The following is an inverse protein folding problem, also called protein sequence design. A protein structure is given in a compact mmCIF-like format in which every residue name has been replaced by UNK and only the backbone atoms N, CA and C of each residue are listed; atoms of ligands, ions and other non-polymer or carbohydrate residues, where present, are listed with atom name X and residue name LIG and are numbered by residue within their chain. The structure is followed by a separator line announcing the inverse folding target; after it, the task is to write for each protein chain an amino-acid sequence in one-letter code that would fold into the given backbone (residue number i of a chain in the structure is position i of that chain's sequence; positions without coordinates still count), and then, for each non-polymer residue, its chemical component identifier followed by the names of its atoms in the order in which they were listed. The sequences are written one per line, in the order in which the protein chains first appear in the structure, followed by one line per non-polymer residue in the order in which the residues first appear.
data_IF_999237879289
#
_entry.id   IF_999237879289
#
_cell.length_a   1.000
_cell.length_b   1.000
_cell.length_c   1.000
_cell.angle_alpha   90.00
_cell.angle_beta   90.00
_cell.angle_gamma   90.00
#
_symmetry.space_group_name_H-M   'P 1'
#
loop_
_entity.id
_entity.type
_entity.pdbx_description
1 polymer ?
#
# COMPACT_ATOMS: atom_id res chain seq x y z
N UNK A 1 -4.57 16.11 -21.74
CA UNK A 1 -3.58 15.17 -22.04
C UNK A 1 -3.30 14.32 -20.97
N UNK A 2 -2.45 13.32 -20.79
CA UNK A 2 -2.14 13.02 -19.94
C UNK A 2 -0.20 12.98 -20.12
N UNK A 3 0.63 12.59 -19.22
CA UNK A 3 1.95 12.04 -19.43
C UNK A 3 2.64 11.41 -19.73
N UNK A 4 3.22 11.39 -21.11
CA UNK A 4 3.58 10.20 -21.61
C UNK A 4 5.02 10.32 -20.35
N UNK A 5 4.45 9.54 -19.74
CA UNK A 5 5.95 9.11 -18.46
C UNK A 5 6.83 8.03 -19.22
N UNK A 6 8.10 8.37 -19.21
CA UNK A 6 9.03 7.69 -19.70
C UNK A 6 10.07 7.65 -18.91
N UNK A 7 11.04 6.90 -19.11
CA UNK A 7 12.36 6.48 -18.33
C UNK A 7 13.76 6.29 -19.28
N UNK A 8 14.70 7.26 -19.36
CA UNK A 8 15.76 7.49 -20.39
C UNK A 8 17.15 7.15 -19.70
N UNK A 9 17.75 6.20 -20.96
CA UNK A 9 18.99 6.92 -20.34
C UNK A 9 19.97 7.01 -21.84
N UNK A 10 20.57 8.24 -21.19
CA UNK A 10 21.24 9.17 -21.61
C UNK A 10 22.76 8.98 -21.77
N UNK A 11 23.95 8.57 -22.75
CA UNK A 11 25.28 8.64 -22.42
C UNK A 11 26.21 9.99 -23.00
N UNK A 12 26.31 10.78 -22.05
CA UNK A 12 27.14 11.66 -22.55
C UNK A 12 28.59 11.76 -22.18
N UNK A 13 29.68 11.49 -23.21
CA UNK A 13 30.59 11.44 -22.98
C UNK A 13 30.88 10.12 -22.22
N UNK A 14 31.61 10.14 -20.99
CA UNK A 14 32.28 8.99 -19.99
C UNK A 14 30.62 8.96 -19.00
N UNK A 15 29.95 9.28 -18.90
CA UNK A 15 29.11 9.67 -17.94
C UNK A 15 27.35 8.72 -18.81
N UNK A 16 27.30 7.61 -18.14
CA UNK A 16 25.88 7.52 -18.27
C UNK A 16 24.53 7.96 -17.49
N UNK A 17 23.76 8.83 -17.62
CA UNK A 17 22.43 9.12 -17.24
C UNK A 17 21.35 8.28 -17.00
N UNK A 18 20.97 8.52 -15.30
CA UNK A 18 19.58 8.19 -15.98
C UNK A 18 18.48 8.75 -15.75
N UNK A 19 17.65 9.22 -15.98
CA UNK A 19 16.14 10.08 -15.70
C UNK A 19 14.83 9.72 -16.00
N UNK A 20 13.59 9.84 -15.43
CA UNK A 20 12.90 10.30 -15.44
C UNK A 20 12.00 11.28 -16.47
N UNK A 21 11.19 11.50 -17.02
CA UNK A 21 10.61 12.65 -18.02
C UNK A 21 9.22 11.82 -18.02
N UNK A 22 8.11 13.31 -18.15
CA UNK A 22 6.69 12.81 -18.55
C UNK A 22 5.85 14.53 -18.83
N UNK A 23 5.17 14.45 -19.56
CA UNK A 23 4.87 15.27 -20.63
C UNK A 23 3.43 15.93 -20.02
N UNK A 24 3.60 16.84 -19.19
CA UNK A 24 2.05 17.23 -18.90
C UNK A 24 1.88 18.69 -19.93
N UNK A 25 0.75 18.83 -20.36
CA UNK A 25 0.45 19.61 -21.39
C UNK A 25 0.67 20.87 -22.47
N UNK A 26 1.64 19.70 -22.98
CA UNK A 26 2.63 19.91 -24.25
C UNK A 26 3.98 20.59 -23.61
N UNK A 27 4.40 20.26 -22.09
CA UNK A 27 5.55 20.45 -21.43
C UNK A 27 5.71 19.21 -21.14
N UNK A 28 7.56 19.42 -21.12
CA UNK A 28 8.30 18.01 -21.14
C UNK A 28 9.09 18.58 -19.38
N UNK A 29 8.58 17.67 -18.66
CA UNK A 29 9.03 17.74 -16.89
C UNK A 29 9.85 16.88 -17.19
N UNK A 30 11.02 16.89 -16.03
CA UNK A 30 12.06 15.87 -15.65
C UNK A 30 11.86 15.66 -13.89
N UNK A 31 12.41 14.43 -13.68
CA UNK A 31 12.06 14.24 -12.29
C UNK A 31 13.48 14.29 -11.41
N UNK A 32 13.60 15.50 -10.78
CA UNK A 32 14.31 15.49 -9.74
C UNK A 32 15.17 14.29 -9.26
N UNK A 33 14.14 13.92 -8.52
CA UNK A 33 14.30 12.41 -7.75
C UNK A 33 14.78 11.06 -8.20
N UNK A 34 14.66 10.98 -9.71
CA UNK A 34 14.69 10.07 -10.05
C UNK A 34 16.23 9.98 -10.99
N UNK A 35 16.63 10.97 -11.25
CA UNK A 35 18.17 11.56 -11.66
C UNK A 35 19.32 10.60 -10.70
N UNK A 36 19.98 10.03 -11.77
CA UNK A 36 21.78 9.47 -11.14
C UNK A 36 22.54 9.14 -12.76
N UNK A 37 23.32 9.83 -12.42
CA UNK A 37 24.94 9.41 -13.63
C UNK A 37 25.82 8.62 -11.87
N UNK A 38 26.50 7.57 -13.57
CA UNK A 38 27.21 6.84 -13.22
C UNK A 38 28.45 6.87 -14.43
N UNK A 39 29.52 6.24 -14.41
CA UNK A 39 30.83 6.13 -15.22
C UNK A 39 30.20 5.23 -16.11
N UNK A 40 30.46 6.24 -17.76
CA UNK A 40 29.95 4.88 -18.91
C UNK A 40 29.97 3.11 -18.94
N UNK A 41 31.60 3.27 -18.15
CA UNK A 41 32.23 1.57 -18.14
C UNK A 41 31.20 1.10 -17.02
N UNK A 42 30.62 1.28 -15.63
CA UNK A 42 29.68 0.99 -14.88
C UNK A 42 28.66 0.46 -15.40
N UNK A 43 28.37 -0.50 -14.84
CA UNK A 43 26.66 -1.54 -15.02
C UNK A 43 25.68 -0.45 -15.32
N UNK A 44 24.30 -0.55 -15.69
CA UNK A 44 23.21 0.50 -15.01
C UNK A 44 22.71 -0.32 -13.19
N UNK A 45 23.21 -1.73 -12.93
CA UNK A 45 22.78 -1.72 -11.35
C UNK A 45 23.19 -0.24 -10.67
N UNK A 46 24.49 0.18 -11.31
CA UNK A 46 24.93 1.33 -9.89
C UNK A 46 24.41 2.29 -9.84
N UNK A 47 23.57 2.47 -10.44
CA UNK A 47 21.85 3.89 -10.54
C UNK A 47 21.22 3.46 -9.48
N UNK A 48 21.36 2.12 -8.85
CA UNK A 48 20.16 1.42 -8.03
C UNK A 48 20.74 1.28 -6.50
N UNK A 49 21.90 0.84 -6.71
CA UNK A 49 22.47 0.30 -6.08
C UNK A 49 23.20 1.42 -4.72
N UNK A 50 24.37 2.96 -5.26
CA UNK A 50 24.40 3.45 -5.02
C UNK A 50 23.38 4.41 -4.05
N UNK A 51 22.44 4.51 -5.00
CA UNK A 51 20.56 5.04 -3.70
C UNK A 51 20.43 4.35 -3.07
N UNK A 52 20.44 2.63 -3.09
CA UNK A 52 19.76 1.98 -2.40
C UNK A 52 20.17 1.81 -0.61
N UNK A 53 21.55 1.91 -0.66
CA UNK A 53 22.53 1.71 0.75
C UNK A 53 21.71 3.18 1.89
N UNK A 54 21.39 4.28 1.01
CA UNK A 54 20.78 5.43 2.31
C UNK A 54 19.35 5.60 1.84
N UNK A 55 18.68 4.51 0.92
CA UNK A 55 17.50 4.45 1.49
C UNK A 55 16.61 2.96 1.56
N UNK A 56 17.43 2.19 2.39
CA UNK A 56 17.05 0.71 2.58
C UNK A 56 15.52 1.21 3.89
N UNK A 57 14.57 1.14 4.03
CA UNK A 57 13.92 1.21 5.00
C UNK A 57 14.54 0.18 6.25
N UNK A 58 14.81 0.74 7.37
CA UNK A 58 14.87 -0.33 8.04
C UNK A 58 14.29 0.01 9.45
N UNK A 59 13.78 -0.97 10.04
CA UNK A 59 12.28 -1.01 11.04
C UNK A 59 13.47 -0.64 12.55
N UNK A 60 13.34 0.76 12.83
CA UNK A 60 13.81 0.86 14.04
C UNK A 60 13.51 -0.26 15.03
N UNK A 61 14.20 -0.53 16.31
CA UNK A 61 13.72 -1.42 17.23
C UNK A 61 12.64 -1.12 18.19
N UNK A 62 12.04 0.02 18.48
CA UNK A 62 10.80 0.48 18.69
C UNK A 62 9.55 -0.06 17.74
N UNK A 63 10.01 -0.07 16.26
CA UNK A 63 8.72 -0.57 15.69
C UNK A 63 8.58 -2.16 15.21
N UNK A 64 10.38 -2.68 15.29
CA UNK A 64 10.08 -3.87 15.47
C UNK A 64 9.19 -4.51 16.42
N UNK A 65 9.84 -4.25 17.98
CA UNK A 65 8.73 -3.99 19.08
C UNK A 65 7.64 -4.24 19.60
N UNK A 66 6.80 -3.36 18.18
CA UNK A 66 6.14 -3.00 18.01
C UNK A 66 4.83 -4.26 17.11
N UNK A 67 5.65 -4.62 16.36
CA UNK A 67 5.61 -5.52 14.95
C UNK A 67 5.43 -6.71 15.96
N UNK A 68 6.14 -7.08 16.50
CA UNK A 68 6.46 -7.92 18.07
C UNK A 68 4.90 -8.44 18.64
N UNK A 69 4.33 -7.10 19.05
CA UNK A 69 3.86 -7.07 19.98
C UNK A 69 1.84 -7.16 19.16
N UNK A 70 2.13 -6.89 17.75
CA UNK A 70 1.30 -6.96 16.66
C UNK A 70 0.71 -8.52 16.73
N UNK A 71 1.77 -9.27 16.61
CA UNK A 71 1.91 -10.86 16.47
C UNK A 71 1.44 -11.34 17.55
N UNK A 72 2.33 -10.89 18.66
CA UNK A 72 2.00 -12.02 19.72
C UNK A 72 0.52 -11.81 20.24
N UNK A 73 -0.04 -10.25 20.26
CA UNK A 73 -1.36 -10.16 20.67
C UNK A 73 -2.82 -10.60 19.30
N UNK A 74 -2.41 -11.06 18.21
CA UNK A 74 -3.07 -11.27 17.25
C UNK A 74 -3.63 -9.93 16.60
N UNK A 75 -3.38 -8.64 16.75
CA UNK A 75 -4.31 -7.26 16.29
C UNK A 75 -4.37 -6.98 14.82
N UNK A 76 -6.15 -7.23 14.95
CA UNK A 76 -6.06 -7.36 13.76
C UNK A 76 -7.74 -6.41 13.44
N UNK A 77 -7.69 -5.31 14.23
CA UNK A 77 -8.10 -4.04 14.33
C UNK A 77 -7.30 -3.09 14.00
N UNK A 78 -7.45 -1.79 13.87
CA UNK A 78 -6.32 -0.55 13.93
C UNK A 78 -7.38 0.65 13.92
N UNK A 79 -7.10 1.28 14.59
CA UNK A 79 -8.43 2.71 15.06
C UNK A 79 -6.85 3.95 14.78
N UNK A 80 -7.17 4.92 13.52
CA UNK A 80 -6.90 6.06 13.25
C UNK A 80 -8.06 6.94 13.98
N UNK A 81 -7.40 8.03 14.35
CA UNK A 81 -8.37 8.86 15.56
C UNK A 81 -7.86 10.35 15.54
N UNK A 82 -8.80 11.27 14.93
CA UNK A 82 -8.50 12.83 15.05
C UNK A 82 -8.62 13.46 16.53
N UNK A 83 -7.24 13.63 16.92
CA UNK A 83 -7.47 13.84 18.47
C UNK A 83 -7.60 15.89 18.41
N UNK A 84 -7.34 16.15 16.89
CA UNK A 84 -7.58 17.66 16.92
C UNK A 84 -8.80 18.81 17.06
N UNK A 85 -9.79 17.91 17.32
CA UNK A 85 -10.95 18.65 17.30
C UNK A 85 -11.95 19.44 16.12
N UNK A 86 -10.71 20.24 15.09
CA UNK A 86 -10.83 21.67 14.54
C UNK A 86 -10.89 21.36 13.20
N UNK A 87 -9.83 20.41 12.25
CA UNK A 87 -9.92 20.92 11.30
C UNK A 87 -10.58 19.99 10.07
N UNK A 88 -11.69 19.89 9.09
CA UNK A 88 -12.03 19.60 7.63
C UNK A 88 -11.80 17.90 7.52
N UNK A 89 -13.07 17.24 7.45
CA UNK A 89 -13.79 16.25 7.25
C UNK A 89 -12.95 16.21 6.12
N UNK A 90 -12.57 16.38 4.77
CA UNK A 90 -11.84 15.99 3.42
C UNK A 90 -10.58 15.99 3.94
N UNK A 91 -10.15 16.47 5.11
CA UNK A 91 -8.38 16.78 5.22
C UNK A 91 -8.02 15.17 5.98
N UNK A 92 -8.69 15.04 6.90
CA UNK A 92 -8.36 13.65 7.69
C UNK A 92 -8.90 12.43 6.87
N UNK A 93 -10.02 12.23 6.40
CA UNK A 93 -10.07 11.06 5.70
C UNK A 93 -9.08 10.98 4.44
N UNK A 94 -8.79 12.00 3.79
CA UNK A 94 -7.94 12.17 2.86
C UNK A 94 -6.27 12.11 3.07
N UNK A 95 -6.04 12.56 3.90
CA UNK A 95 -4.87 12.42 4.45
C UNK A 95 -4.21 10.29 5.56
N UNK A 96 -5.54 10.31 6.57
CA UNK A 96 -5.56 8.91 6.35
C UNK A 96 -5.52 8.01 5.36
N UNK A 97 -5.99 7.94 4.57
CA UNK A 97 -6.06 7.28 3.31
C UNK A 97 -4.52 7.07 2.51
N UNK A 98 -4.69 8.66 2.34
CA UNK A 98 -3.07 8.40 1.27
C UNK A 98 -1.85 8.58 2.20
N UNK A 99 -1.84 7.86 3.20
CA UNK A 99 -0.58 8.34 4.17
C UNK A 99 -0.51 7.70 4.98
N UNK A 100 -1.39 7.39 5.93
CA UNK A 100 -1.55 6.82 7.29
C UNK A 100 -1.83 4.66 6.97
N UNK A 101 -2.93 4.95 6.42
CA UNK A 101 -3.02 3.37 5.80
C UNK A 101 -2.62 2.36 5.03
N UNK A 102 -1.34 3.43 3.92
CA UNK A 102 -0.74 2.54 3.42
C UNK A 102 0.39 2.41 4.53
N UNK A 103 0.74 3.25 5.35
CA UNK A 103 2.11 3.08 5.81
C UNK A 103 1.67 1.98 7.45
N UNK A 104 0.87 1.49 7.44
CA UNK A 104 0.25 0.58 8.40
C UNK A 104 0.53 -0.88 7.43
N UNK A 105 -0.39 -0.60 6.54
CA UNK A 105 -0.09 -1.84 5.36
C UNK A 105 1.09 -2.34 5.12
N UNK A 106 2.39 -1.02 5.34
CA UNK A 106 3.54 -1.88 4.68
C UNK A 106 3.99 -2.19 5.71
N UNK A 107 3.89 -2.11 7.12
CA UNK A 107 3.92 -2.31 8.32
C UNK A 107 4.02 -3.76 8.41
N UNK A 108 2.62 -3.85 7.82
CA UNK A 108 1.67 -5.45 7.91
C UNK A 108 2.23 -6.67 6.70
N UNK A 109 3.01 -5.66 6.10
CA UNK A 109 3.84 -6.79 5.06
C UNK A 109 4.63 -7.31 5.01
N UNK A 110 5.32 -6.90 6.83
CA UNK A 110 6.75 -7.46 7.18
C UNK A 110 6.67 -8.84 7.40
N UNK A 111 7.73 -9.80 8.55
CA UNK A 111 7.96 -10.94 9.13
C UNK A 111 7.37 -12.68 7.88
N UNK A 112 7.54 -12.03 6.34
CA UNK A 112 7.39 -13.00 5.92
C UNK A 112 6.08 -13.00 5.45
N UNK A 113 4.92 -11.91 5.57
CA UNK A 113 3.85 -11.98 5.01
C UNK A 113 3.91 -11.59 3.61
N UNK A 114 2.62 -12.81 3.11
CA UNK A 114 2.87 -13.10 1.81
C UNK A 114 1.66 -12.34 0.97
N UNK A 115 0.34 -11.82 1.71
CA UNK A 115 -0.47 -11.20 1.58
C UNK A 115 -1.29 -10.78 2.71
N UNK A 116 -2.14 -9.54 1.84
CA UNK A 116 -2.84 -8.90 3.23
C UNK A 116 -4.35 -8.76 2.99
N UNK A 117 -5.61 -8.89 3.31
CA UNK A 117 -7.13 -8.63 3.08
C UNK A 117 -6.95 -7.90 4.33
N UNK A 118 -7.30 -6.43 3.66
CA UNK A 118 -7.95 -5.40 4.62
C UNK A 118 -9.52 -5.00 4.05
N UNK A 119 -10.18 -4.21 5.23
CA UNK A 119 -11.40 -3.45 5.07
C UNK A 119 -11.09 -2.30 5.64
N UNK A 120 -11.55 -1.30 5.27
CA UNK A 120 -11.83 0.18 6.10
C UNK A 120 -13.22 0.84 6.43
N UNK A 121 -13.46 1.19 7.55
CA UNK A 121 -14.58 1.50 7.85
C UNK A 121 -14.32 3.20 8.51
N UNK A 122 -15.91 3.94 7.99
CA UNK A 122 -15.44 5.50 8.68
C UNK A 122 -16.77 5.24 9.18
N UNK A 123 -16.62 6.01 10.55
CA UNK A 123 -17.51 6.52 11.39
C UNK A 123 -17.97 8.16 10.65
N UNK A 124 -19.23 8.06 10.27
CA UNK A 124 -19.62 9.00 9.90
C UNK A 124 -20.86 9.56 10.78
N UNK A 125 -20.57 10.89 11.35
CA UNK A 125 -21.60 11.87 12.04
C UNK A 125 -22.40 12.50 11.48
N UNK A 126 -23.69 12.26 11.17
CA UNK A 126 -24.58 13.16 10.65
C UNK A 126 -25.69 13.31 11.57
N UNK A 127 -26.35 14.76 11.81
CA UNK A 127 -27.45 15.39 12.35
C UNK A 127 -27.43 14.22 13.66
N UNK A 128 -26.37 13.96 14.49
CA UNK A 128 -26.70 13.40 15.99
C UNK A 128 -26.59 11.73 15.94
N UNK A 129 -27.12 11.16 14.65
CA UNK A 129 -26.74 9.52 14.36
C UNK A 129 -24.97 9.24 13.52
N UNK A 130 -24.68 8.11 14.17
CA UNK A 130 -23.72 7.47 14.11
C UNK A 130 -23.93 6.30 13.21
N UNK A 131 -23.03 6.27 11.81
CA UNK A 131 -23.37 5.32 10.90
C UNK A 131 -21.90 4.69 10.64
N UNK A 132 -21.93 3.93 10.51
CA UNK A 132 -20.44 3.16 10.07
C UNK A 132 -20.56 2.54 8.32
N UNK A 133 -19.73 3.37 7.94
CA UNK A 133 -19.91 3.25 6.36
C UNK A 133 -18.46 2.22 6.16
N UNK A 134 -18.08 0.63 5.99
CA UNK A 134 -17.53 -0.20 5.62
C UNK A 134 -17.37 -0.35 4.38
N UNK A 135 -15.79 -0.54 3.86
CA UNK A 135 -15.74 -1.20 2.62
C UNK A 135 -15.66 -2.96 2.47
N UNK A 136 -15.77 -3.43 1.37
CA UNK A 136 -15.52 -4.67 1.24
C UNK A 136 -13.84 -4.89 1.29
N UNK A 137 -13.94 -6.31 1.22
CA UNK A 137 -12.37 -7.12 2.05
C UNK A 137 -11.66 -6.61 0.33
N UNK A 138 -10.18 -6.12 0.45
CA UNK A 138 -9.02 -6.05 -0.77
C UNK A 138 -8.29 -6.81 -0.23
N UNK A 139 -7.49 -7.69 -1.13
CA UNK A 139 -6.48 -8.67 -1.29
C UNK A 139 -5.53 -8.05 -1.69
N UNK A 140 -4.57 -7.78 -0.98
CA UNK A 140 -3.15 -6.74 -1.38
C UNK A 140 -2.09 -8.39 -1.75
N UNK A 141 -1.02 -8.08 -2.80
CA UNK A 141 -0.02 -9.87 -2.63
C UNK A 141 0.87 -8.90 -2.47
N UNK A 142 1.45 -8.03 -3.07
CA UNK A 142 2.94 -7.32 -3.45
C UNK A 142 2.47 -5.83 -2.57
N UNK A 143 3.72 -5.75 -2.23
CA UNK A 143 3.47 -4.04 -1.36
C UNK A 143 3.59 -3.05 -2.06
N UNK A 144 4.31 -3.05 -3.73
CA UNK A 144 3.83 -1.53 -4.55
C UNK A 144 2.41 -2.04 -4.79
N UNK A 145 1.36 -2.41 -4.32
CA UNK A 145 -0.18 -2.48 -4.74
C UNK A 145 -0.81 -1.75 -3.96
N UNK A 146 -0.39 -1.98 -2.79
CA UNK A 146 -0.84 -1.16 -1.63
C UNK A 146 -1.39 0.57 -1.72
N UNK A 147 -0.94 1.27 -2.10
CA UNK A 147 -1.07 2.91 -2.61
C UNK A 147 -2.65 2.94 -3.35
N UNK A 148 -2.07 2.16 -4.81
CA UNK A 148 -3.34 1.44 -5.69
C UNK A 148 -4.74 1.15 -4.96
N UNK A 149 -4.59 0.19 -4.13
CA UNK A 149 -5.54 -0.36 -3.52
C UNK A 149 -5.99 0.24 -2.23
N UNK A 150 -5.06 1.24 -2.16
CA UNK A 150 -6.15 1.91 -0.47
C UNK A 150 -6.66 3.11 -1.56
N UNK A 151 -6.13 3.80 -2.68
CA UNK A 151 -6.67 4.83 -3.05
C UNK A 151 -8.15 4.89 -3.83
N UNK A 152 -8.30 3.02 -4.33
CA UNK A 152 -9.71 3.18 -5.33
C UNK A 152 -10.48 2.75 -3.81
N UNK A 153 -10.46 1.89 -2.54
CA UNK A 153 -10.99 1.86 -1.56
C UNK A 153 -11.48 3.38 -1.08
N UNK A 154 -10.84 4.36 -0.93
CA UNK A 154 -10.85 5.43 -0.48
C UNK A 154 -12.27 6.19 -1.47
N UNK A 155 -11.20 6.10 -2.74
CA UNK A 155 -12.37 6.70 -3.90
C UNK A 155 -13.71 6.34 -3.50
N UNK A 156 -13.87 4.71 -3.49
CA UNK A 156 -15.28 4.24 -3.31
C UNK A 156 -16.19 4.19 -1.85
N UNK A 157 -15.78 4.47 -1.39
CA UNK A 157 -16.00 4.45 0.27
C UNK A 157 -16.37 5.97 0.43
N UNK A 158 -15.89 7.27 -0.23
CA UNK A 158 -16.00 8.58 -0.25
C UNK A 158 -17.47 8.93 -0.74
N UNK A 159 -17.25 8.64 -2.26
CA UNK A 159 -18.33 8.48 -3.24
C UNK A 159 -19.51 7.47 -2.64
N UNK A 160 -19.44 6.61 -1.73
CA UNK A 160 -20.60 5.55 -1.15
C UNK A 160 -21.26 6.87 0.09
N UNK A 161 -19.90 7.28 1.01
CA UNK A 161 -20.76 8.19 2.22
C UNK A 161 -21.18 9.47 1.66
N UNK A 162 -20.51 10.08 0.85
CA UNK A 162 -21.45 11.21 -0.78
C UNK A 162 -22.65 10.79 -0.64
N UNK A 163 -22.98 9.49 -1.55
CA UNK A 163 -24.51 9.54 -2.04
C UNK A 163 -25.18 8.81 -1.20
N UNK A 164 -25.08 8.45 0.33
CA UNK A 164 -26.06 8.52 1.55
C UNK A 164 -25.87 9.59 2.09
N UNK A 165 -25.44 11.13 2.08
CA UNK A 165 -25.72 11.62 3.11
C UNK A 165 -26.66 12.67 2.12
N UNK A 166 -26.35 12.67 0.65
CA UNK A 166 -27.49 13.36 -0.44
C UNK A 166 -28.80 12.61 -0.25
N UNK A 167 -28.91 11.10 -0.43
CA UNK A 167 -29.91 10.60 -0.48
C UNK A 167 -30.86 11.01 1.06
N UNK A 168 -30.37 10.43 2.03
CA UNK A 168 -30.89 10.39 3.24
C UNK A 168 -31.04 11.85 4.27
N UNK A 169 -30.06 12.48 4.21
CA UNK A 169 -30.13 13.65 4.80
C UNK A 169 -30.20 14.86 4.27
N UNK A 170 -29.73 15.02 2.57
CA UNK A 170 -30.12 16.24 1.94
C UNK A 170 -28.75 17.28 2.39
N UNK A 171 -27.59 16.47 2.93
CA UNK A 171 -26.60 17.18 3.48
C UNK A 171 -25.33 16.60 2.30
N UNK A 172 -24.52 17.68 2.38
CA UNK A 172 -22.79 17.70 1.69
C UNK A 172 -22.00 17.03 2.76
N UNK A 173 -20.87 16.65 1.92
CA UNK A 173 -19.78 16.08 2.61
C UNK A 173 -18.96 16.65 3.77
N UNK A 174 -19.29 18.28 3.96
CA UNK A 174 -18.80 19.07 4.72
C UNK A 174 -19.72 19.19 6.41
N UNK A 175 -20.87 19.06 5.80
CA UNK A 175 -22.00 18.72 6.85
C UNK A 175 -21.58 17.39 7.99
N UNK A 176 -21.14 16.79 7.62
CA UNK A 176 -20.72 15.37 8.53
C UNK A 176 -19.26 15.53 8.97
N UNK A 177 -19.63 14.63 9.89
CA UNK A 177 -17.88 14.61 10.88
C UNK A 177 -17.43 12.85 10.74
N UNK A 178 -16.03 13.15 10.45
CA UNK A 178 -15.50 11.07 10.46
C UNK A 178 -14.34 12.18 11.67
N UNK A 179 -14.28 11.52 12.17
CA UNK A 179 -13.54 11.24 13.55
C UNK A 179 -12.58 10.49 13.52
N UNK A 180 -13.01 9.21 13.22
CA UNK A 180 -12.74 7.71 13.29
C UNK A 180 -12.65 7.08 12.06
N UNK A 181 -11.45 6.21 11.99
CA UNK A 181 -11.10 5.13 10.79
C UNK A 181 -10.77 3.91 11.39
N UNK A 182 -10.93 2.89 11.21
CA UNK A 182 -10.90 1.54 11.38
C UNK A 182 -10.39 0.63 10.33
N UNK A 183 -9.69 0.05 10.85
CA UNK A 183 -9.17 -0.43 9.07
C UNK A 183 -8.37 -1.78 10.29
N UNK A 184 -9.84 -3.06 9.56
CA UNK A 184 -9.76 -4.05 9.86
C UNK A 184 -8.57 -4.87 8.97
N UNK A 185 -7.75 -5.75 9.27
CA UNK A 185 -6.62 -6.64 8.78
C UNK A 185 -6.02 -7.84 9.05
N UNK A 186 -6.19 -8.47 8.27
CA UNK A 186 -5.74 -10.21 8.09
C UNK A 186 -3.96 -10.06 7.42
N UNK A 187 -3.25 -11.29 7.67
CA UNK A 187 -2.04 -11.39 7.74
C UNK A 187 -2.04 -12.58 7.12
N UNK A 188 -2.14 -12.96 6.03
CA UNK A 188 -1.45 -14.69 5.30
C UNK A 188 0.18 -14.99 5.19
N UNK A 189 0.32 -15.77 6.40
CA UNK A 189 1.72 -16.41 6.07
C UNK A 189 1.64 -17.66 5.38
N UNK A 190 2.56 -18.19 4.92
CA UNK A 190 2.68 -20.02 5.08
C UNK A 190 3.11 -20.77 6.39
N UNK A 191 2.66 -21.97 6.25
CA UNK A 191 3.04 -22.63 7.66
C UNK A 191 4.42 -23.17 6.71
N UNK A 192 5.30 -23.32 7.60
CA UNK A 192 6.86 -23.42 7.21
C UNK A 192 6.88 -25.27 6.75
N UNK A 193 6.27 -25.78 6.41
CA UNK A 193 6.92 -27.47 6.17
C UNK A 193 5.85 -27.67 5.12
N UNK A 194 5.80 -27.24 3.77
CA UNK A 194 5.45 -27.30 2.72
C UNK A 194 5.73 -26.33 1.36
N UNK A 195 7.10 -26.76 1.51
CA UNK A 195 7.77 -25.65 0.45
C UNK A 195 7.73 -26.10 -0.95
N UNK A 196 6.60 -26.24 -1.42
CA UNK A 196 6.13 -26.38 -2.74
C UNK A 196 7.05 -24.99 -3.47
N UNK A 197 7.22 -25.26 -4.41
CA UNK A 197 8.04 -24.41 -5.35
C UNK A 197 6.94 -23.63 -5.90
N UNK A 198 5.83 -23.41 -5.83
CA UNK A 198 4.87 -22.39 -6.42
C UNK A 198 4.27 -21.52 -5.22
N UNK A 199 4.86 -21.28 -3.64
CA UNK A 199 4.55 -20.76 -2.75
C UNK A 199 5.09 -18.74 -3.45
N UNK A 200 5.14 -18.29 -4.62
CA UNK A 200 5.83 -17.59 -4.96
C UNK A 200 5.32 -15.85 -4.60
N UNK A 201 6.45 -15.36 -4.25
CA UNK A 201 5.82 -14.16 -4.42
C UNK A 201 5.72 -13.80 -5.46
N UNK A 202 4.03 -13.13 -5.66
CA UNK A 202 3.61 -12.81 -6.87
C UNK A 202 4.14 -11.49 -7.31
N UNK A 203 3.84 -11.60 -8.97
CA UNK A 203 4.47 -9.60 -9.40
C UNK A 203 3.57 -8.75 -8.91
N UNK A 204 3.70 -7.36 -8.47
CA UNK A 204 3.15 -6.41 -8.72
C UNK A 204 1.78 -6.65 -9.65
N UNK A 205 0.83 -6.04 -9.54
CA UNK A 205 -1.02 -6.12 -9.86
C UNK A 205 0.04 -5.38 -11.44
N UNK A 206 0.50 -4.62 -11.54
CA UNK A 206 0.10 -4.03 -12.89
C UNK A 206 1.15 -4.94 -14.19
N UNK A 207 1.95 -5.51 -13.52
CA UNK A 207 3.20 -6.42 -13.88
C UNK A 207 2.16 -7.81 -14.27
N UNK A 208 2.08 -8.64 -13.58
CA UNK A 208 0.41 -9.84 -13.56
C UNK A 208 -0.60 -9.13 -14.84
N UNK A 209 -1.00 -8.26 -14.62
CA UNK A 209 -2.39 -7.68 -15.58
C UNK A 209 -1.44 -7.33 -16.79
N UNK A 210 -0.46 -6.99 -17.17
CA UNK A 210 0.42 -7.17 -18.48
C UNK A 210 0.87 -8.61 -18.97
N UNK A 211 1.19 -9.24 -18.31
CA UNK A 211 1.59 -10.71 -18.79
C UNK A 211 0.66 -11.63 -18.91
N UNK A 212 -0.58 -11.81 -18.46
CA UNK A 212 -1.84 -12.48 -18.80
C UNK A 212 -2.15 -12.48 -19.98
N UNK A 213 -1.83 -10.68 -20.47
CA UNK A 213 -2.63 -10.63 -22.21
C UNK A 213 -1.81 -11.46 -23.39
N UNK A 214 -0.46 -11.89 -23.36
CA UNK A 214 0.58 -12.24 -24.11
C UNK A 214 0.93 -13.91 -23.72
N UNK A 215 0.58 -14.69 -23.07
CA UNK A 215 0.01 -16.18 -22.91
C UNK A 215 -0.77 -16.69 -24.00
N UNK A 216 0.32 -17.40 -25.11
CA UNK A 216 -0.30 -18.40 -25.98
C UNK A 216 0.91 -18.64 -26.62
N UNK A 217 2.11 -19.35 -26.21
CA UNK A 217 2.83 -20.66 -26.99
C UNK A 217 3.31 -21.21 -25.90
N UNK A 218 3.36 -22.42 -25.88
CA UNK A 218 4.62 -23.48 -25.54
C UNK A 218 6.13 -22.47 -25.16
N UNK A 219 6.27 -22.73 -24.17
CA UNK A 219 7.21 -22.01 -23.80
C UNK A 219 8.68 -23.33 -22.81
N UNK A 220 9.75 -23.26 -23.43
CA UNK A 220 10.77 -23.97 -22.23
C UNK A 220 10.59 -23.52 -21.31
N UNK A 221 10.05 -23.70 -19.74
CA UNK A 221 10.54 -23.07 -18.70
C UNK A 221 12.04 -23.50 -18.14
N UNK A 222 12.68 -22.04 -17.58
CA UNK A 222 14.05 -22.67 -17.18
C UNK A 222 13.83 -23.70 -16.06
N UNK A 223 15.08 -24.62 -15.80
CA UNK A 223 14.57 -26.02 -15.09
C UNK A 223 15.28 -25.01 -13.77
N UNK A 224 14.48 -26.00 -12.51
CA UNK A 224 15.38 -25.65 -10.92
C UNK A 224 16.16 -25.68 -10.52
N UNK A 225 16.76 -26.61 -11.47
CA UNK A 225 18.32 -26.68 -11.53
C UNK A 225 19.48 -25.17 -11.79
N UNK A 226 18.93 -24.73 -12.47
CA UNK A 226 19.05 -23.76 -13.53
C UNK A 226 18.98 -22.36 -12.86
N UNK A 227 17.74 -22.30 -12.40
CA UNK A 227 17.17 -21.18 -11.52
C UNK A 227 18.07 -21.17 -10.30
N UNK A 228 18.32 -22.37 -9.70
CA UNK A 228 18.69 -22.30 -8.05
C UNK A 228 20.49 -21.98 -8.60
N UNK A 229 21.10 -22.34 -9.51
CA UNK A 229 21.99 -21.23 -9.87
C UNK A 229 22.02 -20.25 -10.04
N UNK A 230 21.49 -19.60 -11.06
CA UNK A 230 21.17 -18.28 -11.32
C UNK A 230 21.18 -17.66 -9.96
N UNK A 231 20.23 -18.21 -9.17
CA UNK A 231 20.13 -17.15 -7.45
C UNK A 231 21.14 -17.47 -6.98
N UNK A 232 22.09 -18.28 -7.01
CA UNK A 232 23.13 -18.53 -6.15
C UNK A 232 24.54 -17.61 -6.61
N UNK A 233 24.28 -17.29 -7.74
CA UNK A 233 25.09 -16.51 -8.49
C UNK A 233 24.71 -14.77 -7.87
N UNK A 234 23.46 -14.62 -8.10
CA UNK A 234 23.44 -13.38 -8.01
C UNK A 234 23.53 -12.67 -6.90
N UNK A 235 22.71 -13.64 -5.42
CA UNK A 235 23.20 -13.32 -4.16
C UNK A 235 24.82 -13.11 -4.15
N UNK A 236 26.00 -14.05 -4.34
CA UNK A 236 27.13 -13.90 -3.93
C UNK A 236 27.39 -12.44 -5.06
N UNK A 237 27.52 -12.29 -5.89
CA UNK A 237 27.79 -11.06 -6.73
C UNK A 237 27.04 -10.06 -6.04
N UNK A 238 26.14 -9.70 -5.49
CA UNK A 238 25.40 -9.01 -4.95
C UNK A 238 26.06 -8.40 -3.43
N UNK A 239 26.13 -9.19 -3.01
CA UNK A 239 27.10 -9.65 -1.48
C UNK A 239 28.53 -9.41 -1.37
N UNK A 240 29.15 -9.73 -2.00
CA UNK A 240 30.77 -9.59 -2.29
C UNK A 240 31.35 -8.73 -3.73
N UNK A 241 30.61 -8.16 -4.94
CA UNK A 241 31.07 -7.87 -5.88
C UNK A 241 30.35 -6.30 -6.51
N UNK A 242 29.24 -5.60 -5.02
CA UNK A 242 28.50 -4.93 -5.33
C UNK A 242 27.66 -4.74 -6.63
N UNK A 243 27.05 -5.65 -6.99
CA UNK A 243 26.04 -6.14 -8.12
C UNK A 243 27.36 -5.97 -9.49
N UNK A 244 28.57 -5.97 -9.57
CA UNK A 244 29.37 -6.24 -11.01
C UNK A 244 29.60 -7.52 -11.01
N UNK A 245 28.16 -7.58 -12.37
CA UNK A 245 28.47 -9.22 -12.60
C UNK A 245 29.35 -9.84 -13.79
N UNK A 246 29.73 -10.98 -14.19
CA UNK A 246 31.09 -11.34 -14.89
C UNK A 246 30.52 -11.17 -16.10
N UNK A 247 31.56 -11.51 -17.54
CA UNK A 247 30.74 -11.13 -19.01
C UNK A 247 30.25 -12.39 -18.89
N UNK A 248 30.71 -13.02 -19.05
CA UNK A 248 29.89 -14.61 -18.96
C UNK A 248 28.48 -14.56 -18.51
N UNK A 249 28.16 -14.12 -17.55
CA UNK A 249 26.69 -14.54 -17.38
C UNK A 249 25.71 -13.93 -18.46
N UNK A 250 25.15 -14.64 -19.17
CA UNK A 250 24.39 -14.70 -20.15
C UNK A 250 22.74 -14.96 -19.87
N UNK A 251 22.32 -13.43 -19.36
CA UNK A 251 21.11 -13.38 -18.82
C UNK A 251 20.71 -11.68 -18.44
N UNK A 252 19.76 -11.23 -18.95
CA UNK A 252 19.53 -9.77 -18.47
C UNK A 252 18.77 -10.25 -17.30
N UNK A 253 19.28 -9.05 -16.05
CA UNK A 253 18.25 -9.06 -15.22
C UNK A 253 17.78 -7.62 -15.30
N UNK A 254 16.58 -7.48 -14.51
CA UNK A 254 15.65 -6.16 -14.14
C UNK A 254 15.61 -6.16 -12.89
N UNK A 255 15.07 -4.76 -12.23
CA UNK A 255 15.14 -4.60 -11.35
C UNK A 255 13.64 -3.87 -11.02
N UNK A 256 12.90 -4.10 -10.03
CA UNK A 256 11.68 -3.16 -9.71
C UNK A 256 11.99 -1.32 -8.95
N UNK A 257 11.87 -0.69 -9.61
CA UNK A 257 11.74 1.09 -9.22
C UNK A 257 10.56 1.50 -9.13
N UNK A 258 10.27 2.42 -7.60
CA UNK A 258 9.13 3.73 -7.97
C UNK A 258 9.55 4.93 -7.48
N UNK A 259 9.16 5.61 -8.74
CA UNK A 259 9.40 7.21 -8.90
C UNK A 259 8.70 7.53 -7.64
N UNK A 260 9.66 8.59 -6.69
CA UNK A 260 8.87 8.93 -5.63
C UNK A 260 8.43 10.20 -5.73
N UNK A 261 8.22 10.77 -7.37
CA UNK A 261 7.33 12.10 -7.75
C UNK A 261 5.30 11.55 -8.15
N UNK A 262 6.00 10.49 -8.72
CA UNK A 262 4.70 10.28 -9.60
C UNK A 262 3.95 8.84 -9.51
N UNK A 263 4.85 8.48 -7.87
CA UNK A 263 4.41 6.69 -7.73
C UNK A 263 4.77 5.08 -8.47
N UNK A 264 4.75 5.61 -9.88
CA UNK A 264 4.91 5.32 -10.96
C UNK A 264 5.73 3.79 -10.38
N UNK A 265 5.57 2.22 -10.90
CA UNK A 265 6.24 1.33 -10.83
C UNK A 265 6.90 0.96 -12.56
N UNK A 266 8.21 0.71 -12.54
CA UNK A 266 9.06 0.63 -13.37
C UNK A 266 9.89 -0.67 -13.10
N UNK A 267 10.59 -1.30 -14.86
CA UNK A 267 11.22 -2.03 -14.39
C UNK A 267 12.45 -1.33 -15.01
N UNK A 268 13.81 -1.97 -14.90
CA UNK A 268 14.84 -1.30 -15.21
C UNK A 268 16.16 -2.27 -15.32
N UNK A 269 16.77 -1.95 -16.30
CA UNK A 269 17.99 -2.68 -15.94
C UNK A 269 18.58 -2.73 -14.96
N UNK A 270 19.26 -4.17 -15.28
CA UNK A 270 20.14 -4.17 -13.42
C UNK A 270 21.43 -4.89 -14.05
N UNK A 271 21.07 -5.61 -15.01
CA UNK A 271 22.42 -6.46 -15.87
C UNK A 271 22.19 -6.71 -17.05
N UNK A 272 22.19 -6.45 -18.32
CA UNK A 272 22.44 -6.68 -19.78
C UNK A 272 23.62 -7.08 -20.27
N UNK A 273 23.27 -8.10 -20.49
CA UNK A 273 24.66 -9.48 -21.27
C UNK A 273 24.78 -8.40 -22.60
N UNK A 274 26.04 -8.34 -22.94
CA UNK A 274 26.00 -7.85 -24.77
C UNK A 274 26.30 -9.66 -25.31
N UNK A 275 25.74 -9.83 -26.14
CA UNK A 275 25.78 -11.18 -26.75
C UNK A 275 26.36 -10.94 -27.96
N UNK A 276 27.86 -11.74 -28.05
CA UNK A 276 28.58 -11.12 -29.57
C UNK A 276 27.03 -12.66 -30.47
N UNK A 277 26.63 -13.57 -29.50
CA UNK A 277 25.80 -14.58 -30.97
C UNK A 277 24.55 -14.42 -30.46
N UNK A 278 23.90 -14.69 -32.07
CA UNK A 278 22.75 -14.14 -32.44
C UNK A 278 21.18 -14.63 -31.46
N UNK A 279 21.60 -15.57 -30.34
CA UNK A 279 20.82 -16.02 -29.82
C UNK A 279 19.89 -15.00 -28.55
N UNK A 280 18.61 -14.81 -28.22
CA UNK A 280 18.33 -13.95 -27.24
C UNK A 280 18.59 -14.23 -25.89
N UNK A 281 19.28 -13.27 -24.69
CA UNK A 281 19.21 -13.57 -23.45
C UNK A 281 17.92 -14.27 -22.88
N UNK A 282 17.87 -14.97 -21.75
CA UNK A 282 16.99 -14.85 -21.05
C UNK A 282 16.93 -14.01 -19.82
N UNK A 283 15.53 -13.52 -19.88
CA UNK A 283 15.47 -12.25 -19.10
C UNK A 283 14.84 -12.39 -17.80
N UNK A 284 15.46 -11.96 -16.74
CA UNK A 284 14.58 -11.96 -15.23
C UNK A 284 14.55 -10.90 -14.59
N UNK A 285 13.29 -10.86 -14.14
CA UNK A 285 13.06 -9.80 -12.84
C UNK A 285 13.32 -10.02 -11.37
N UNK A 286 14.32 -9.28 -10.81
CA UNK A 286 14.18 -9.13 -9.18
C UNK A 286 13.59 -8.98 -8.61
N UNK A 287 13.17 -9.93 -7.96
CA UNK A 287 12.11 -9.69 -6.77
C UNK A 287 13.03 -9.58 -5.22
N UNK A 288 12.34 -8.24 -4.59
CA UNK A 288 12.91 -8.07 -3.17
C UNK A 288 11.84 -7.86 -2.43
N UNK A 289 11.52 -8.14 -1.26
CA UNK A 289 10.80 -8.02 0.10
C UNK A 289 10.62 -7.01 -0.04
N UNK A 290 9.96 -6.40 1.31
CA UNK A 290 9.33 -4.51 1.31
C UNK A 290 10.62 -4.08 1.85
N UNK A 291 11.68 -4.57 2.26
CA UNK A 291 12.91 -4.12 2.59
C UNK A 291 14.47 -4.17 2.13
N UNK A 292 13.69 -4.42 0.72
CA UNK A 292 14.93 -4.54 -0.37
C UNK A 292 15.83 -6.06 -0.70
N UNK A 293 14.98 -6.90 0.28
CA UNK A 293 15.86 -8.11 0.42
C UNK A 293 15.72 -9.04 -0.67
N UNK A 294 16.33 -9.66 -1.48
CA UNK A 294 16.34 -10.58 -2.70
C UNK A 294 15.57 -11.61 -2.01
N UNK A 295 14.25 -11.97 -3.05
CA UNK A 295 13.28 -13.02 -2.85
C UNK A 295 13.39 -14.22 -3.45
N UNK A 296 13.50 -13.95 -4.97
CA UNK A 296 13.82 -14.98 -6.31
C UNK A 296 13.78 -13.92 -7.08
N UNK A 297 14.30 -14.31 -8.30
CA UNK A 297 14.12 -14.44 -9.78
C UNK A 297 13.10 -14.51 -10.53
N UNK A 298 12.48 -14.18 -11.39
CA UNK A 298 11.26 -14.81 -12.10
C UNK A 298 11.34 -14.44 -13.91
N UNK A 299 11.05 -15.41 -14.18
CA UNK A 299 11.83 -15.66 -15.68
C UNK A 299 10.33 -14.51 -16.93
N UNK A 300 10.90 -13.87 -17.20
CA UNK A 300 10.43 -12.80 -18.31
C UNK A 300 10.36 -13.62 -19.60
N UNK A 301 8.80 -13.92 -19.95
CA UNK A 301 9.12 -14.64 -21.34
C UNK A 301 8.76 -13.73 -22.29
N UNK A 302 8.95 -12.32 -22.44
CA UNK A 302 8.50 -11.10 -22.73
C UNK A 302 9.34 -10.12 -22.71
N UNK A 303 10.37 -9.39 -23.50
CA UNK A 303 10.89 -8.05 -22.94
C UNK A 303 9.52 -7.46 -22.23
N UNK A 304 9.72 -7.05 -21.06
CA UNK A 304 8.87 -6.25 -20.62
C UNK A 304 8.97 -4.13 -21.03
N UNK A 305 8.17 -4.25 -22.22
CA UNK A 305 8.34 -2.62 -22.86
C UNK A 305 7.31 -2.04 -22.19
N UNK A 306 8.18 -0.74 -21.99
CA UNK A 306 7.31 0.15 -21.18
C UNK A 306 5.86 0.61 -21.95
N UNK A 307 4.70 0.78 -21.50
CA UNK A 307 3.95 1.34 -21.99
C UNK A 307 4.05 2.75 -23.24
N UNK A 308 4.40 2.20 -24.13
CA UNK A 308 4.93 3.93 -24.79
C UNK A 308 3.39 4.04 -25.77
N UNK A 309 2.33 4.90 -25.53
CA UNK A 309 0.92 4.56 -26.07
C UNK A 309 -0.16 5.28 -25.30
N UNK A 310 -1.02 6.04 -26.36
CA UNK A 310 -2.53 6.37 -25.46
C UNK A 310 -3.28 4.97 -24.73
N UNK A 311 -3.12 4.90 -23.99
CA UNK A 311 -4.12 3.64 -23.32
C UNK A 311 -6.00 4.18 -23.27
N UNK A 312 -7.01 3.49 -24.17
CA UNK A 312 -8.07 4.05 -24.12
C UNK A 312 -8.39 3.62 -22.76
N UNK A 313 -9.57 4.50 -21.79
CA UNK A 313 -9.78 4.51 -20.76
C UNK A 313 -10.26 2.70 -20.59
N UNK A 314 -9.66 1.76 -19.49
CA UNK A 314 -10.65 0.86 -19.49
C UNK A 314 -11.72 0.96 -18.78
N UNK A 315 -12.68 0.47 -19.34
CA UNK A 315 -14.17 0.20 -18.87
C UNK A 315 -14.70 -0.67 -18.13
N UNK A 316 -15.46 -0.50 -16.84
CA UNK A 316 -16.14 -1.46 -16.18
C UNK A 316 -17.55 -2.15 -16.86
N UNK A 317 -17.32 -3.57 -16.87
CA UNK A 317 -18.95 -3.98 -17.51
C UNK A 317 -19.75 -3.78 -16.78
N UNK A 318 -19.58 -3.68 -15.41
CA UNK A 318 -20.86 -3.86 -14.99
C UNK A 318 -21.51 -2.36 -14.27
N UNK A 319 -20.69 -1.42 -14.03
CA UNK A 319 -20.98 0.11 -13.57
C UNK A 319 -20.71 0.55 -14.58
N UNK A 320 -19.88 0.66 -15.35
CA UNK A 320 -19.68 1.49 -16.87
C UNK A 320 -18.28 2.59 -16.69
N UNK A 321 -18.32 2.58 -15.12
CA UNK A 321 -16.87 3.73 -15.11
C UNK A 321 -15.99 3.34 -15.83
N UNK A 322 -14.52 4.57 -15.94
CA UNK A 322 -13.84 4.80 -16.88
C UNK A 322 -12.54 4.48 -15.88
N UNK A 323 -11.41 3.70 -16.45
CA UNK A 323 -10.51 3.61 -15.58
C UNK A 323 -9.31 3.62 -16.17
N UNK A 324 -8.02 4.64 -15.76
CA UNK A 324 -7.18 5.08 -16.76
C UNK A 324 -6.12 3.66 -16.97
N UNK A 325 -5.76 3.06 -15.80
CA UNK A 325 -4.65 2.09 -15.31
C UNK A 325 -5.63 0.88 -15.52
N UNK A 326 -5.80 -0.41 -16.05
CA UNK A 326 -5.94 -1.87 -15.47
C UNK A 326 -6.02 -2.49 -14.28
N UNK A 327 -5.11 -2.05 -13.35
CA UNK A 327 -4.98 -2.48 -12.34
C UNK A 327 -5.54 -1.81 -11.24
N UNK A 328 -5.94 -0.34 -11.71
CA UNK A 328 -7.40 0.17 -10.82
C UNK A 328 -9.05 -0.50 -11.09
N UNK A 329 -8.99 -1.02 -12.32
CA UNK A 329 -10.53 -1.82 -13.05
C UNK A 329 -10.07 -3.40 -12.11
N UNK A 330 -9.18 -3.95 -12.06
CA UNK A 330 -8.52 -5.21 -11.45
C UNK A 330 -9.33 -4.83 -10.23
N UNK A 331 -8.70 -3.88 -9.35
CA UNK A 331 -9.02 -3.65 -7.76
C UNK A 331 -10.84 -2.87 -7.83
N UNK A 332 -11.18 -2.42 -8.21
CA UNK A 332 -12.76 -1.80 -8.68
C UNK A 332 -13.70 -2.89 -8.95
N UNK A 333 -12.88 -4.14 -9.50
CA UNK A 333 -13.95 -5.11 -9.87
C UNK A 333 -13.84 -6.32 -8.73
N UNK A 334 -12.80 -6.34 -8.06
CA UNK A 334 -12.59 -7.16 -6.79
C UNK A 334 -13.75 -6.73 -5.66
N UNK A 335 -13.75 -5.02 -6.09
CA UNK A 335 -14.64 -4.51 -4.92
C UNK A 335 -16.12 -4.73 -5.21
N UNK A 336 -16.26 -5.47 -6.54
CA UNK A 336 -17.64 -5.96 -6.82
C UNK A 336 -18.28 -4.43 -7.21
N UNK A 337 -17.69 -3.21 -7.55
CA UNK A 337 -17.91 -1.71 -7.78
C UNK A 337 -18.49 -1.10 -6.68
N UNK A 338 -18.03 -1.30 -5.56
CA UNK A 338 -18.62 -0.73 -4.56
C UNK A 338 -20.35 -1.61 -3.96
N UNK A 339 -20.39 -2.70 -4.27
CA UNK A 339 -21.65 -3.56 -3.89
C UNK A 339 -21.28 -4.10 -2.07
N UNK A 340 -20.33 -4.04 -2.17
CA UNK A 340 -19.38 -5.47 -1.10
C UNK A 340 -19.67 -4.28 -0.16
N UNK A 341 -19.88 -2.58 -0.16
CA UNK A 341 -20.13 -1.93 0.88
C UNK A 341 -21.28 -1.99 1.58
N UNK A 342 -21.11 -2.12 2.99
CA UNK A 342 -21.76 -1.44 4.13
C UNK A 342 -22.23 -0.44 4.58
N UNK A 343 -23.30 -0.05 5.02
CA UNK A 343 -23.80 0.55 5.81
C UNK A 343 -24.98 0.44 7.03
N UNK A 344 -24.26 0.73 8.29
CA UNK A 344 -24.36 0.16 9.53
C UNK A 344 -25.29 1.61 10.42
N UNK A 345 -26.24 1.45 10.98
CA UNK A 345 -26.07 2.45 11.72
C UNK A 345 -26.45 2.19 12.98
N UNK A 346 -25.71 2.80 14.35
CA UNK A 346 -25.54 2.91 15.71
C UNK A 346 -25.80 3.99 16.36
N UNK A 347 -26.66 3.51 17.20
CA UNK A 347 -27.20 4.86 18.58
C UNK A 347 -25.84 5.35 19.23
N UNK A 348 -26.44 6.53 19.36
CA UNK A 348 -25.20 7.22 20.08
C UNK A 348 -25.05 6.72 21.42
N UNK A 349 -25.73 6.12 21.96
CA UNK A 349 -25.40 5.49 22.95
C UNK A 349 -24.69 4.28 22.93
N UNK A 350 -24.36 3.67 22.19
CA UNK A 350 -23.42 2.45 21.85
C UNK A 350 -22.41 2.91 22.27
N UNK A 351 -21.30 2.27 23.02
CA UNK A 351 -20.10 1.92 23.49
C UNK A 351 -19.37 1.17 23.21
N UNK A 352 -18.34 1.12 22.32
CA UNK A 352 -17.42 -0.07 22.21
C UNK A 352 -16.44 -0.36 23.18
N UNK A 353 -16.04 -1.33 23.70
CA UNK A 353 -15.13 -1.32 24.81
C UNK A 353 -13.83 -2.39 24.04
N UNK A 354 -12.98 -1.55 24.20
CA UNK A 354 -11.55 -2.13 23.64
C UNK A 354 -10.49 -2.50 24.83
N UNK A 355 -9.85 -4.22 25.00
CA UNK A 355 -8.79 -3.98 25.72
C UNK A 355 -7.67 -4.15 25.04
N UNK A 356 -6.66 -4.11 25.83
CA UNK A 356 -5.42 -4.35 25.17
C UNK A 356 -4.49 -3.92 24.20
N UNK A 357 -5.39 -2.03 24.23
CA UNK A 357 -4.47 -1.62 23.09
C UNK A 357 -3.16 -0.84 23.18
N UNK A 358 -2.87 -1.15 21.33
CA UNK A 358 -0.90 -0.87 21.18
C UNK A 358 -0.85 0.63 20.54
N UNK A 359 -0.62 1.41 21.32
CA UNK A 359 -0.07 2.48 20.53
C UNK A 359 0.86 2.09 19.08
N UNK A 360 0.73 2.27 18.01
CA UNK A 360 1.34 2.11 16.76
C UNK A 360 1.86 2.87 16.37
N UNK A 361 1.23 3.69 15.93
CA UNK A 361 2.22 5.46 15.99
C UNK A 361 1.75 6.52 16.01
N UNK A 362 3.30 6.98 16.54
CA UNK A 362 3.19 8.38 17.45
C UNK A 362 3.88 9.39 16.64
N UNK A 363 3.70 9.23 15.39
CA UNK A 363 4.73 10.86 14.49
C UNK A 363 4.03 12.02 14.83
N UNK A 364 4.65 13.56 15.14
CA UNK A 364 4.02 14.02 16.09
C UNK A 364 2.65 15.29 14.86
N UNK A 365 2.99 14.53 13.29
CA UNK A 365 2.68 14.69 12.33
C UNK A 365 1.38 14.39 11.60
N UNK A 366 1.13 13.13 12.23
CA UNK A 366 -0.03 11.84 11.81
C UNK A 366 -1.20 11.33 12.93
N UNK A 367 -2.20 11.82 12.49
CA UNK A 367 -2.95 10.98 13.37
C UNK A 367 -2.81 9.82 14.31
N UNK A 368 -2.90 9.66 15.36
CA UNK A 368 -2.64 8.71 15.85
C UNK A 368 -3.37 7.08 16.09
N UNK A 369 -2.82 6.29 15.74
CA UNK A 369 -2.94 4.72 15.27
C UNK A 369 -3.11 4.11 16.71
N UNK A 370 -3.91 3.45 16.66
CA UNK A 370 -4.30 2.14 17.85
C UNK A 370 -4.39 0.86 17.23
N UNK A 371 -3.81 -0.31 17.22
CA UNK A 371 -4.04 -1.33 17.09
C UNK A 371 -5.15 -1.98 18.51
N UNK A 372 -5.75 -2.35 18.15
CA UNK A 372 -6.92 -2.91 19.38
C UNK A 372 -7.48 -4.55 19.11
N UNK A 373 -7.61 -5.37 20.17
CA UNK A 373 -8.45 -6.80 20.30
C UNK A 373 -9.90 -6.53 19.77
N UNK A 374 -10.25 -7.92 19.57
CA UNK A 374 -12.08 -7.94 19.35
C UNK A 374 -12.30 -7.20 20.15
N UNK A 375 -13.65 -6.60 20.24
CA UNK A 375 -14.47 -5.64 21.29
C UNK A 375 -14.79 -6.91 22.24
N UNK A 376 -14.51 -6.34 23.95
CA UNK A 376 -15.13 -7.59 24.95
C UNK A 376 -16.53 -7.28 24.83
N UNK A 377 -16.95 -5.88 24.64
CA UNK A 377 -18.52 -5.82 25.15
C UNK A 377 -19.07 -4.39 24.72
N UNK A 378 -19.92 -4.37 24.42
CA UNK A 378 -21.01 -3.61 23.48
C UNK A 378 -22.27 -3.23 24.17
N UNK A 379 -21.85 -1.86 25.28
CA UNK A 379 -22.82 -1.51 26.43
C UNK A 379 -23.68 -0.18 25.69
N UNK A 380 -24.93 -0.53 25.82
CA UNK A 380 -25.34 0.72 25.67
C UNK A 380 -25.68 1.69 26.94
N UNK A 381 -25.46 2.59 26.93
CA UNK A 381 -25.60 3.87 27.91
C UNK A 381 -26.57 3.93 29.01
N UNK A 382 -26.43 3.76 30.03
CA UNK A 382 -27.76 4.14 31.49
C UNK A 382 -27.66 2.04 32.10
N UNK A 383 -27.38 1.14 31.37
CA UNK A 383 -27.60 -0.13 32.04
C UNK A 383 -26.57 -0.47 33.08
N UNK A 384 -25.37 0.41 33.18
CA UNK A 384 -24.75 0.24 34.72
C UNK A 384 -23.77 1.22 34.45
N UNK A 385 -23.65 2.17 35.73
CA UNK A 385 -22.75 3.22 35.94
C UNK A 385 -21.37 2.86 35.37
N UNK A 386 -20.34 2.94 33.84
CA UNK A 386 -19.61 2.56 33.86
C UNK A 386 -18.49 2.82 34.83
N UNK A 387 -17.41 1.89 35.21
CA UNK A 387 -16.42 3.06 36.36
C UNK A 387 -15.93 4.14 35.26
N UNK A 388 -16.49 5.26 35.40
CA UNK A 388 -16.31 6.57 34.47
C UNK A 388 -15.27 7.13 35.49
N UNK A 389 -14.11 7.00 35.14
CA UNK A 389 -13.08 8.39 35.32
C UNK A 389 -13.58 9.28 35.03
N UNK A 390 -13.87 10.21 35.94
CA UNK A 390 -14.24 11.58 35.75
C UNK A 390 -14.16 12.35 34.96
N UNK A 391 -14.50 12.82 33.85
CA UNK A 391 -14.07 13.11 32.22
C UNK A 391 -14.50 14.66 32.10
N UNK A 392 -15.18 15.56 32.60
CA UNK A 392 -15.53 17.14 32.85
C UNK A 392 -14.46 17.86 31.79
N UNK A 393 -14.69 17.58 30.35
CA UNK A 393 -14.71 18.39 29.47
C UNK A 393 -14.47 17.82 27.65
N UNK A 394 -14.97 18.16 26.91
CA UNK A 394 -15.00 18.09 25.44
C UNK A 394 -14.46 17.09 24.48
N UNK A 395 -15.12 16.76 24.09
CA UNK A 395 -15.19 14.84 23.47
C UNK A 395 -13.79 14.68 22.59
N UNK A 396 -13.18 13.96 22.59
CA UNK A 396 -12.18 13.70 22.56
C UNK A 396 -11.86 12.24 22.88
N UNK A 397 -11.52 11.09 21.78
CA UNK A 397 -10.65 9.81 22.22
C UNK A 397 -9.58 10.09 22.96
N UNK A 398 -10.09 9.57 24.10
CA UNK A 398 -9.22 9.67 25.60
C UNK A 398 -8.76 8.35 25.88
N UNK A 399 -7.42 8.48 25.45
CA UNK A 399 -6.47 7.14 25.76
C UNK A 399 -5.92 7.17 26.98
N UNK A 400 -6.62 6.94 27.94
CA UNK A 400 -6.05 6.51 29.23
C UNK A 400 -4.53 5.42 29.30
N UNK A 401 -3.15 5.57 30.16
CA UNK A 401 -2.41 5.15 30.02
C UNK A 401 -2.64 4.07 31.12
N UNK A 402 -3.29 2.96 30.55
CA UNK A 402 -3.48 1.61 31.06
C UNK A 402 -4.48 0.89 30.28
N UNK A 403 -4.00 -0.78 30.14
CA UNK A 403 -4.50 -1.40 29.51
C UNK A 403 -5.83 -2.22 28.85
N UNK A 404 -6.35 -0.03 28.54
CA UNK A 404 -8.30 -0.70 27.88
C UNK A 404 -8.21 0.71 27.42
N UNK A 405 -8.81 0.68 26.26
CA UNK A 405 -9.52 1.90 25.23
C UNK A 405 -10.70 1.85 25.31
N UNK A 406 -11.99 2.82 25.39
CA UNK A 406 -13.25 3.28 25.67
C UNK A 406 -13.37 4.10 24.29
N UNK A 407 -13.85 3.54 23.17
CA UNK A 407 -13.94 4.10 22.23
C UNK A 407 -15.61 4.86 22.13
N UNK A 408 -16.05 5.80 22.41
CA UNK A 408 -17.52 6.26 22.84
C UNK A 408 -17.98 7.08 21.21
N UNK A 409 -19.42 6.97 20.77
CA UNK A 409 -19.76 7.46 20.01
C UNK A 409 -20.14 8.95 19.89
N UNK A 410 -19.77 9.60 21.02
CA UNK A 410 -21.10 10.44 22.07
C UNK A 410 -20.39 11.70 21.11
N UNK A 411 -21.83 12.43 20.52
CA UNK A 411 -21.43 14.21 20.55
C UNK A 411 -21.78 14.69 21.26
N UNK A 412 -20.85 15.82 22.52
CA UNK A 412 -21.33 16.61 23.50
C UNK A 412 -21.35 18.07 22.81
N UNK A 413 -22.63 18.03 22.27
CA UNK A 413 -23.30 19.61 22.48
C UNK A 413 -24.03 19.36 23.85
N UNK A 414 -23.59 20.21 24.94
CA UNK A 414 -24.16 20.80 25.81
C UNK A 414 -23.63 21.68 26.48
N UNK A 415 -24.03 22.43 27.71
CA UNK A 415 -23.38 23.84 26.95
C UNK A 415 -23.13 24.15 28.45
N UNK A 416 -22.11 24.84 29.20
CA UNK A 416 -21.07 25.24 30.12
C UNK A 416 -22.16 25.68 30.87
N UNK A 417 -22.48 24.49 32.01
CA UNK A 417 -22.52 25.16 33.16
C UNK A 417 -21.50 25.24 33.56
N UNK A 418 -21.27 26.72 33.97
CA UNK A 418 -20.00 27.25 34.94
C UNK A 418 -20.83 26.92 36.52
N UNK A 419 -20.18 26.10 37.43
CA UNK A 419 -19.68 26.47 38.85
C UNK A 419 -18.52 25.72 38.98
#
# INVERSE_FOLDING_TARGET
MEPISSFVFSNEGDQQTFHHQWYVEGQLHECSTCRSSIDADEPPSQHWLRRGEQQQPQLTKQQQAVLDIIEARQLETFFFCDESAQQKLDEFLAETCSTSVPELLRWMFHNGTQRLEFQVACYVLVQNQVHICQSGTVVVQHHYDIEECVSVVYELLTQRIQNYLCSSHDVSLDECSITRIRVQLKRKREESETLSANSLATLPLALQLSHSSSTTTTTTTTSESELASLRAVYVKHQRECNGYFPPNMRVNLYGLQQCLTTKELYVVPYHISETLQQRPNKNFLILNDIMGRFQRLHELHTPIQPSRGRSRPYKCRRCRALFKKRSRLHIHQQLRCGQDFSLDSIHPDIVEVYEQCLPVSRSPSQYTCYGATKPKTVIRKGQFVPIECDWRRKSSVQVQHGPCVVISNAQLSSPCKYL
#
